data_IF_893280576250
#
_entry.id   IF_893280576250
#
_cell.length_a   1.000
_cell.length_b   1.000
_cell.length_c   1.000
_cell.angle_alpha   90.00
_cell.angle_beta   90.00
_cell.angle_gamma   90.00
#
_symmetry.space_group_name_H-M   'P 1'
#
loop_
_entity.id
_entity.type
_entity.pdbx_description
1 polymer ?
#
# COMPACT_ATOMS: atom_id res chain seq x y z
N UNK A 1 -22.45 -7.27 1.63
CA UNK A 1 -20.92 -7.29 2.28
C UNK A 1 -20.36 -6.06 1.46
N UNK A 2 -19.61 -5.30 1.83
CA UNK A 2 -18.41 -4.48 0.71
C UNK A 2 -17.66 -5.55 -0.38
N UNK A 3 -17.41 -6.97 0.35
CA UNK A 3 -16.58 -7.88 -0.14
C UNK A 3 -16.83 -8.51 -1.07
N UNK A 4 -18.38 -8.55 -1.15
CA UNK A 4 -19.24 -9.26 -2.08
C UNK A 4 -18.88 -8.60 -3.18
N UNK A 5 -18.86 -7.01 -3.09
CA UNK A 5 -19.23 -6.20 -4.01
C UNK A 5 -17.64 -6.27 -4.86
N UNK A 6 -16.71 -6.42 -4.26
CA UNK A 6 -15.09 -6.54 -5.08
C UNK A 6 -14.52 -8.09 -4.85
N UNK A 7 -15.56 -9.27 -4.89
CA UNK A 7 -14.90 -10.58 -5.22
C UNK A 7 -14.54 -10.48 -6.11
N UNK A 8 -15.04 -10.22 -6.92
CA UNK A 8 -14.76 -10.41 -8.73
C UNK A 8 -13.45 -10.02 -8.93
N UNK A 9 -13.11 -9.24 -8.50
CA UNK A 9 -11.88 -8.51 -8.50
C UNK A 9 -11.66 -7.13 -9.79
N UNK A 10 -13.23 -6.82 -10.54
CA UNK A 10 -13.70 -5.67 -11.05
C UNK A 10 -13.05 -4.35 -10.77
N UNK A 11 -13.41 -4.28 -9.97
CA UNK A 11 -13.89 -2.45 -8.69
C UNK A 11 -12.20 -2.71 -8.24
N UNK A 12 -11.32 -3.74 -7.97
CA UNK A 12 -10.07 -3.30 -7.59
C UNK A 12 -9.00 -3.12 -8.85
N UNK A 13 -9.19 -3.45 -9.80
CA UNK A 13 -8.91 -3.77 -11.16
C UNK A 13 -9.10 -2.10 -11.48
N UNK A 14 -10.24 -1.59 -11.54
CA UNK A 14 -10.82 -0.17 -11.76
C UNK A 14 -9.90 1.15 -10.97
N UNK A 15 -10.05 0.44 -9.46
CA UNK A 15 -9.49 1.18 -8.45
C UNK A 15 -8.06 1.44 -9.07
N UNK A 16 -7.16 0.68 -8.98
CA UNK A 16 -5.78 1.07 -9.46
C UNK A 16 -5.38 1.47 -10.77
N UNK A 17 -6.26 0.83 -11.64
CA UNK A 17 -6.36 1.38 -13.41
C UNK A 17 -7.08 3.43 -12.86
N UNK A 18 -7.43 4.03 -12.05
CA UNK A 18 -7.44 4.98 -11.52
C UNK A 18 -6.14 6.16 -10.39
N UNK A 19 -5.27 5.37 -10.09
CA UNK A 19 -4.08 5.64 -9.44
C UNK A 19 -2.66 5.36 -10.53
N UNK A 20 -3.10 4.34 -11.48
CA UNK A 20 -1.79 4.50 -12.71
C UNK A 20 -3.01 3.88 -13.74
N UNK A 21 -3.03 4.71 -14.69
CA UNK A 21 -3.74 4.52 -15.96
C UNK A 21 -2.99 3.33 -16.94
N UNK A 22 -3.65 2.07 -17.26
CA UNK A 22 -3.75 1.21 -18.12
C UNK A 22 -2.64 -0.05 -17.26
N UNK A 23 -2.36 -0.21 -15.70
CA UNK A 23 -1.97 -1.24 -14.99
C UNK A 23 -2.57 -2.37 -15.39
N UNK A 24 -3.63 -2.37 -15.58
CA UNK A 24 -4.69 -3.37 -15.85
C UNK A 24 -5.12 -3.16 -17.18
N UNK A 25 -4.58 -3.55 -18.16
CA UNK A 25 -5.28 -3.33 -19.65
C UNK A 25 -6.46 -4.28 -20.12
N UNK A 26 -6.77 -5.40 -19.10
CA UNK A 26 -7.97 -5.86 -19.50
C UNK A 26 -8.81 -6.82 -17.53
N UNK A 27 -10.03 -6.02 -18.10
CA UNK A 27 -10.85 -6.10 -16.51
C UNK A 27 -12.10 -7.26 -17.25
N UNK A 28 -11.89 -8.86 -17.07
CA UNK A 28 -13.19 -9.61 -17.54
C UNK A 28 -14.64 -9.31 -16.17
N UNK A 29 -15.39 -8.69 -16.86
CA UNK A 29 -16.59 -7.99 -16.59
C UNK A 29 -18.01 -9.67 -16.44
N UNK A 30 -17.46 -10.47 -17.21
CA UNK A 30 -18.56 -11.84 -17.26
C UNK A 30 -17.44 -13.42 -17.46
N UNK A 31 -18.13 -14.19 -17.51
CA UNK A 31 -17.37 -15.56 -17.61
C UNK A 31 -17.75 -16.34 -16.32
N UNK A 32 -16.78 -17.47 -16.35
CA UNK A 32 -16.58 -17.93 -14.96
C UNK A 32 -15.25 -17.55 -14.19
N UNK A 33 -15.57 -18.15 -12.63
CA UNK A 33 -14.34 -18.30 -11.59
C UNK A 33 -13.01 -17.57 -11.89
N UNK A 34 -12.58 -18.83 -12.96
CA UNK A 34 -11.50 -18.53 -13.32
C UNK A 34 -10.92 -16.90 -13.66
N UNK A 35 -11.80 -16.25 -14.53
CA UNK A 35 -11.26 -15.07 -15.12
C UNK A 35 -11.62 -13.58 -13.74
N UNK A 36 -12.45 -14.21 -12.93
CA UNK A 36 -12.78 -13.40 -11.42
C UNK A 36 -11.02 -13.36 -11.29
N UNK A 37 -10.70 -14.98 -10.64
CA UNK A 37 -9.23 -15.20 -9.83
C UNK A 37 -8.59 -14.11 -10.82
N UNK A 38 -8.19 -13.95 -11.99
CA UNK A 38 -7.63 -13.23 -12.90
C UNK A 38 -7.29 -11.95 -12.95
N UNK A 39 -8.72 -11.00 -12.77
CA UNK A 39 -8.76 -9.69 -12.23
C UNK A 39 -8.06 -9.88 -11.00
N UNK A 40 -8.11 -10.41 -9.98
CA UNK A 40 -7.87 -10.16 -8.77
C UNK A 40 -6.11 -10.31 -8.47
N UNK A 41 -5.63 -11.21 -9.67
CA UNK A 41 -4.25 -11.49 -9.52
C UNK A 41 -3.39 -10.02 -10.53
N UNK A 42 -3.83 -9.71 -11.14
CA UNK A 42 -3.76 -8.55 -12.04
C UNK A 42 -3.92 -7.49 -10.66
N UNK A 43 -5.04 -7.17 -10.37
CA UNK A 43 -4.81 -6.23 -8.98
C UNK A 43 -3.45 -6.11 -8.36
N UNK A 44 -3.26 -7.93 -7.53
CA UNK A 44 -2.37 -7.86 -6.69
C UNK A 44 -0.86 -7.01 -7.35
N UNK A 45 -0.71 -7.70 -9.23
CA UNK A 45 0.09 -7.34 -9.67
C UNK A 45 0.50 -5.80 -9.78
N UNK A 46 -0.57 -4.97 -10.50
CA UNK A 46 -0.51 -3.90 -10.32
C UNK A 46 -0.02 -3.11 -8.87
N UNK A 47 -0.49 -3.56 -8.18
CA UNK A 47 -0.53 -3.05 -6.83
C UNK A 47 0.85 -3.04 -6.17
N UNK A 48 1.40 -4.19 -6.04
CA UNK A 48 2.90 -4.26 -6.31
C UNK A 48 3.89 -3.59 -7.01
N UNK A 49 3.38 -2.98 -8.33
CA UNK A 49 4.08 -2.19 -9.16
C UNK A 49 3.93 -1.01 -8.99
N UNK A 50 2.89 -0.74 -8.33
CA UNK A 50 2.63 0.97 -7.74
C UNK A 50 3.03 1.12 -6.24
N UNK A 51 3.69 0.18 -5.92
CA UNK A 51 5.02 0.21 -4.10
C UNK A 51 4.23 -0.28 -2.94
N UNK A 52 3.07 -0.99 -3.00
CA UNK A 52 2.78 -1.85 -1.96
C UNK A 52 3.49 -2.52 -2.28
N UNK A 53 4.12 -2.69 -0.27
CA UNK A 53 4.82 -3.83 -0.25
C UNK A 53 4.47 -5.20 -0.18
N UNK A 54 5.00 -6.22 -0.85
CA UNK A 54 4.28 -7.44 -1.01
C UNK A 54 4.03 -8.42 0.35
N UNK A 55 4.48 -7.93 1.79
CA UNK A 55 3.76 -8.63 2.74
C UNK A 55 2.16 -7.66 2.69
N UNK A 56 1.93 -7.03 2.38
CA UNK A 56 0.61 -6.00 2.35
C UNK A 56 -0.19 -6.48 1.46
N UNK A 57 0.01 -6.83 0.51
CA UNK A 57 -0.93 -7.70 -0.75
C UNK A 57 -1.41 -8.71 -0.37
N UNK A 58 -2.97 -9.36 -0.14
CA UNK A 58 -4.02 -10.14 -0.04
C UNK A 58 -3.37 -11.20 -0.95
N UNK A 59 -3.49 -12.38 -0.52
CA UNK A 59 -4.25 -13.73 -1.41
C UNK A 59 -5.28 -13.67 -1.96
N UNK A 60 -5.15 -14.59 -3.13
CA UNK A 60 -6.58 -15.01 -4.08
C UNK A 60 -7.69 -15.18 -2.88
N UNK A 61 -6.86 -16.39 -2.25
CA UNK A 61 -8.46 -16.98 -1.55
C UNK A 61 -8.87 -16.25 -0.40
N UNK A 62 -7.82 -14.99 0.18
CA UNK A 62 -8.33 -13.87 1.12
C UNK A 62 -9.68 -13.51 1.02
N UNK A 63 -9.93 -12.90 -0.26
CA UNK A 63 -10.86 -12.29 -1.07
C UNK A 63 -12.18 -13.14 -1.36
N UNK A 64 -11.64 -14.24 -2.49
CA UNK A 64 -12.59 -15.24 -3.20
C UNK A 64 -12.83 -16.42 -2.37
N UNK A 65 -12.64 -16.91 -1.42
CA UNK A 65 -13.26 -18.22 -0.16
C UNK A 65 -13.49 -17.21 0.97
N UNK A 66 -13.16 -15.77 1.02
CA UNK A 66 -13.09 -14.98 2.38
C UNK A 66 -12.46 -15.08 4.01
N UNK A 67 -11.38 -15.85 3.54
CA UNK A 67 -10.86 -16.30 4.62
C UNK A 67 -9.90 -15.34 4.89
N UNK A 68 -9.41 -14.71 4.85
CA UNK A 68 -8.70 -13.10 5.37
C UNK A 68 -9.91 -11.89 4.99
N UNK A 69 -10.68 -10.79 5.19
CA UNK A 69 -11.12 -10.09 4.03
C UNK A 69 -10.50 -8.80 5.34
N UNK A 70 -9.88 -8.90 5.97
CA UNK A 70 -9.30 -8.19 6.91
C UNK A 70 -7.82 -7.53 6.59
N UNK A 71 -7.62 -9.02 6.06
CA UNK A 71 -6.19 -8.64 4.98
C UNK A 71 -6.48 -8.31 3.56
N UNK A 72 -7.42 -8.05 3.04
CA UNK A 72 -7.81 -7.34 2.36
C UNK A 72 -8.17 -5.57 2.15
N UNK A 73 -8.77 -5.62 3.40
CA UNK A 73 -9.01 -4.38 3.83
C UNK A 73 -7.82 -3.42 3.98
N UNK A 74 -6.59 -4.22 4.33
CA UNK A 74 -5.26 -3.64 5.00
C UNK A 74 -4.33 -3.68 3.36
N UNK A 75 -4.48 -4.41 2.47
CA UNK A 75 -3.52 -4.16 1.35
C UNK A 75 -4.23 -2.50 0.83
N UNK A 76 -5.87 -2.52 0.62
CA UNK A 76 -6.54 -1.18 0.29
C UNK A 76 -5.91 -0.03 0.78
N UNK A 77 -5.30 -0.10 2.44
CA UNK A 77 -5.45 1.03 3.16
C UNK A 77 -3.38 1.22 2.52
N UNK A 78 -3.03 0.08 2.53
CA UNK A 78 -1.48 0.33 2.39
C UNK A 78 -1.29 0.84 0.52
N UNK A 79 -2.43 0.62 0.08
CA UNK A 79 -2.53 1.55 -1.72
C UNK A 79 -2.92 2.73 -1.24
N UNK A 80 -3.34 3.11 -0.19
CA UNK A 80 -3.48 4.47 -0.15
C UNK A 80 -2.86 5.27 0.44
N UNK A 81 -1.85 4.44 1.75
CA UNK A 81 -0.70 4.77 1.69
C UNK A 81 0.65 5.08 0.92
N UNK A 82 0.35 4.50 -0.41
CA UNK A 82 1.27 4.24 -1.55
C UNK A 82 1.53 5.44 -2.28
N UNK A 83 -0.18 5.89 -2.65
CA UNK A 83 -0.76 6.69 -3.83
C UNK A 83 0.26 8.45 -2.52
N UNK A 84 0.38 8.38 -1.98
CA UNK A 84 1.22 9.82 -0.98
C UNK A 84 2.69 9.73 -1.98
N UNK A 85 3.29 8.43 -2.48
CA UNK A 85 4.29 8.94 -3.14
C UNK A 85 4.37 9.03 -4.61
N UNK A 86 3.13 8.92 -5.18
CA UNK A 86 2.85 9.41 -6.56
C UNK A 86 2.31 11.10 -6.85
N UNK A 87 3.20 12.06 -7.27
CA UNK A 87 2.96 13.42 -7.28
C UNK A 87 1.65 13.51 -8.71
N UNK A 88 1.74 12.58 -9.81
CA UNK A 88 0.68 12.64 -10.31
C UNK A 88 -1.07 12.34 -9.90
N UNK A 89 -0.83 11.64 -8.60
CA UNK A 89 -2.47 11.42 -8.25
C UNK A 89 -2.42 12.71 -7.13
N UNK A 90 -3.78 13.79 -7.47
CA UNK A 90 -3.88 14.75 -6.85
C UNK A 90 -5.14 14.69 -5.87
N UNK A 91 -5.11 13.30 -5.09
CA UNK A 91 -6.51 12.74 -4.03
C UNK A 91 -7.54 12.32 -4.92
N UNK A 92 -8.53 11.83 -4.43
CA UNK A 92 -8.42 12.34 -3.02
C UNK A 92 -7.44 10.77 -1.86
N UNK A 93 -7.09 10.77 -1.00
CA UNK A 93 -6.26 10.20 0.00
C UNK A 93 -7.26 9.48 0.69
N UNK A 94 -6.67 8.11 0.79
CA UNK A 94 -6.81 7.27 1.85
C UNK A 94 -6.37 7.19 2.95
N UNK A 95 -6.74 7.57 4.22
CA UNK A 95 -5.91 7.75 5.88
C UNK A 95 -5.35 9.21 5.70
N UNK A 96 -3.94 9.06 6.87
CA UNK A 96 -3.05 10.56 7.07
C UNK A 96 -1.96 10.39 5.99
N UNK A 97 -1.46 11.52 5.68
CA UNK A 97 -0.47 12.03 4.74
C UNK A 97 0.84 10.99 5.70
N UNK A 98 1.43 10.13 5.39
CA UNK A 98 2.62 9.66 5.91
C UNK A 98 3.63 11.03 6.27
N UNK A 99 4.05 10.63 7.25
CA UNK A 99 5.37 11.88 7.85
C UNK A 99 6.46 11.82 6.97
N UNK A 100 7.38 12.70 6.29
CA UNK A 100 8.23 12.87 5.30
C UNK A 100 9.41 12.87 6.36
N UNK A 101 10.66 12.24 5.63
CA UNK A 101 11.94 11.66 6.48
C UNK A 101 12.63 13.22 6.83
N UNK A 102 12.79 13.69 7.72
CA UNK A 102 13.26 15.12 8.58
C UNK A 102 14.74 14.45 8.39
N UNK A 103 15.95 14.30 7.47
CA UNK A 103 17.27 14.42 7.03
C UNK A 103 18.03 15.63 7.58
N UNK A 104 18.14 15.47 8.88
CA UNK A 104 18.88 16.41 9.42
C UNK A 104 20.45 16.48 9.45
N UNK A 105 21.10 17.16 8.68
CA UNK A 105 22.37 17.10 8.75
C UNK A 105 23.23 17.90 9.63
N UNK A 106 23.33 16.91 10.50
CA UNK A 106 24.35 17.43 11.61
C UNK A 106 25.40 17.80 11.05
N UNK A 107 26.51 18.91 11.80
CA UNK A 107 27.37 19.00 11.54
C UNK A 107 29.32 18.33 11.81
N UNK A 108 29.83 18.06 11.54
CA UNK A 108 30.93 17.20 11.94
C UNK A 108 31.20 17.68 13.31
N UNK A 109 31.57 18.66 13.59
CA UNK A 109 31.52 19.55 14.83
C UNK A 109 30.57 19.54 15.89
N UNK A 110 29.40 19.09 15.68
CA UNK A 110 27.98 18.82 16.48
C UNK A 110 27.95 17.13 16.81
N UNK A 111 28.53 16.62 16.00
CA UNK A 111 28.95 15.26 16.19
C UNK A 111 29.93 14.45 16.89
N UNK A 112 30.80 15.04 17.06
CA UNK A 112 32.22 15.35 17.66
C UNK A 112 31.81 15.74 19.14
N UNK A 113 30.99 16.81 19.47
CA UNK A 113 30.73 17.70 20.87
C UNK A 113 29.14 16.30 21.55
N UNK A 114 28.89 15.67 20.54
CA UNK A 114 27.77 14.51 21.14
C UNK A 114 28.81 13.68 21.63
N UNK A 115 29.94 13.05 21.74
CA UNK A 115 30.83 12.40 22.00
C UNK A 115 31.54 12.52 23.06
N UNK A 116 31.71 13.66 23.32
CA UNK A 116 31.64 14.27 24.85
C UNK A 116 30.91 14.54 25.57
N UNK A 117 29.67 14.17 26.09
CA UNK A 117 28.78 14.51 26.50
C UNK A 117 28.67 12.40 27.12
N UNK A 118 29.48 12.44 28.22
CA UNK A 118 29.56 11.18 29.10
C UNK A 118 28.28 11.63 30.24
N UNK A 119 26.98 11.13 30.27
CA UNK A 119 26.41 11.44 31.27
C UNK A 119 26.78 10.97 32.84
N UNK A 120 27.02 12.87 33.55
CA UNK A 120 27.11 13.20 34.81
C UNK A 120 25.53 12.67 35.71
N UNK A 121 25.51 11.24 35.65
CA UNK A 121 24.17 11.11 36.92
C UNK A 121 25.08 9.65 36.71
N UNK A 122 26.24 9.92 37.87
CA UNK A 122 26.07 8.58 39.14
C UNK A 122 25.69 9.38 40.25
N UNK A 123 24.17 9.23 40.39
CA UNK A 123 23.84 9.49 42.02
C UNK A 123 23.62 8.15 42.55
N UNK A 124 24.43 8.74 44.13
CA UNK A 124 24.73 7.82 44.54
C UNK A 124 23.98 7.24 45.42
#
# INVERSE_FOLDING_TARGET
LYEDVIRDGTVLCQLINKLAPGSVPKINTSGGQFKMMENINSFQAAARAYGVPDVDVFQTVDLWEKKDIAQVTNTIFALGRASYKHPEWIGPWLGPKPADENKREFTEEQLKAGQSIIGLQAGQ
#
